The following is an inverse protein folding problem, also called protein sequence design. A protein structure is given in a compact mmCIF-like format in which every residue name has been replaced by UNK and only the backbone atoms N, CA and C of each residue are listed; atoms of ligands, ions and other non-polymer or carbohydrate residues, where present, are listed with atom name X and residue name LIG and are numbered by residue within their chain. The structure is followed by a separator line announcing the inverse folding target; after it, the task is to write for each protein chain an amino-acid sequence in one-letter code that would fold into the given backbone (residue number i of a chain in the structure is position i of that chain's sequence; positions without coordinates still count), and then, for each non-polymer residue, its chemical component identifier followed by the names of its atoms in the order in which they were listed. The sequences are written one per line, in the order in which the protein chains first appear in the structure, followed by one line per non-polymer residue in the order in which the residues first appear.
data_IF_081828817424
#
_entry.id   IF_081828817424
#
_cell.length_a   1.000
_cell.length_b   1.000
_cell.length_c   1.000
_cell.angle_alpha   90.00
_cell.angle_beta   90.00
_cell.angle_gamma   90.00
#
_symmetry.space_group_name_H-M   'P 1'
#
loop_
_entity.id
_entity.type
_entity.pdbx_description
1 polymer ?
#
# COMPACT_ATOMS: atom_id res chain seq x y z
N UNK A 1 16.76 26.13 15.65
CA UNK A 1 15.55 26.24 15.42
C UNK A 1 14.99 24.82 15.90
N UNK A 2 14.63 24.31 17.54
CA UNK A 2 13.99 23.25 17.14
C UNK A 2 12.51 23.27 17.06
N UNK A 3 12.86 22.69 15.62
CA UNK A 3 11.01 22.60 14.97
C UNK A 3 10.85 21.45 15.83
N UNK A 4 9.49 21.74 16.41
CA UNK A 4 8.69 21.63 17.31
C UNK A 4 8.38 19.81 16.59
N UNK A 5 8.07 18.83 17.13
CA UNK A 5 8.25 17.32 16.99
C UNK A 5 6.91 16.76 16.29
N UNK A 6 6.01 17.74 16.04
CA UNK A 6 4.53 17.59 15.39
C UNK A 6 5.06 17.80 13.94
N UNK A 7 6.32 19.51 13.25
CA UNK A 7 5.92 19.93 12.16
C UNK A 7 7.29 19.01 12.09
N UNK A 8 8.00 18.13 12.52
CA UNK A 8 8.97 17.11 11.67
C UNK A 8 8.32 16.16 11.23
N UNK A 9 7.03 15.63 12.03
CA UNK A 9 6.42 14.65 11.93
C UNK A 9 5.11 14.61 10.62
N UNK A 10 4.81 16.29 10.11
CA UNK A 10 3.94 16.44 8.84
C UNK A 10 4.61 16.34 7.88
N UNK A 11 6.26 16.76 7.64
CA UNK A 11 6.86 17.13 7.15
C UNK A 11 7.43 15.61 6.92
N UNK A 12 8.01 14.32 7.53
CA UNK A 12 7.99 13.44 7.22
C UNK A 12 7.26 12.46 6.66
N UNK A 13 5.38 12.66 7.37
CA UNK A 13 4.54 11.72 6.56
C UNK A 13 4.30 12.49 5.09
N UNK A 14 4.41 13.72 4.75
CA UNK A 14 4.16 14.74 3.52
C UNK A 14 5.43 13.51 2.76
N UNK A 15 6.54 13.67 3.12
CA UNK A 15 7.64 13.09 1.99
C UNK A 15 7.20 11.53 1.54
N UNK A 16 7.03 10.92 2.74
CA UNK A 16 6.70 9.93 2.64
C UNK A 16 5.65 9.40 1.52
N UNK A 17 4.48 10.23 1.94
CA UNK A 17 3.19 9.82 0.63
C UNK A 17 3.64 10.55 -0.61
N UNK A 18 4.43 11.30 -0.64
CA UNK A 18 4.87 11.84 -1.93
C UNK A 18 5.60 10.78 -2.74
N UNK A 19 6.78 10.09 -2.10
CA UNK A 19 7.69 9.00 -2.59
C UNK A 19 6.68 8.16 -3.08
N UNK A 20 6.01 7.49 -2.15
CA UNK A 20 5.17 6.36 -1.87
C UNK A 20 3.96 6.43 -3.41
N UNK A 21 3.77 7.35 -3.55
CA UNK A 21 2.64 7.80 -4.60
C UNK A 21 3.29 7.80 -6.03
N UNK A 22 4.10 8.60 -5.88
CA UNK A 22 5.12 8.45 -7.41
C UNK A 22 5.53 7.02 -7.81
N UNK A 23 6.38 6.64 -6.33
CA UNK A 23 6.74 4.86 -6.52
C UNK A 23 5.80 4.28 -7.04
N UNK A 24 4.67 3.99 -6.78
CA UNK A 24 3.17 3.08 -6.71
C UNK A 24 2.87 3.46 -7.88
N UNK A 25 2.44 4.80 -8.67
CA UNK A 25 2.11 5.04 -10.21
C UNK A 25 3.21 4.23 -11.23
N UNK A 26 4.48 4.66 -11.25
CA UNK A 26 5.54 4.32 -11.94
C UNK A 26 5.65 2.28 -11.84
N UNK A 27 5.03 1.93 -10.29
CA UNK A 27 5.34 0.17 -10.36
C UNK A 27 4.04 -0.08 -11.15
N UNK A 28 2.93 0.58 -10.95
CA UNK A 28 1.69 -0.07 -11.43
C UNK A 28 1.76 0.17 -13.28
N UNK A 29 1.77 1.35 -13.57
CA UNK A 29 2.38 1.25 -15.25
C UNK A 29 3.06 0.07 -15.90
N UNK A 30 4.06 -0.48 -14.84
CA UNK A 30 5.06 -1.37 -15.79
C UNK A 30 4.67 -2.52 -15.42
N UNK A 31 3.57 -2.67 -14.54
CA UNK A 31 3.23 -4.29 -14.49
C UNK A 31 2.25 -4.49 -15.14
N UNK A 32 1.55 -3.55 -15.22
CA UNK A 32 0.07 -3.35 -16.43
C UNK A 32 0.34 -3.97 -17.76
N UNK A 33 1.82 -3.12 -18.12
CA UNK A 33 2.39 -3.35 -19.23
C UNK A 33 3.10 -4.76 -19.71
N UNK A 34 3.79 -5.14 -18.89
CA UNK A 34 4.47 -6.72 -18.20
C UNK A 34 3.73 -7.78 -17.88
N UNK A 35 2.33 -7.68 -17.34
CA UNK A 35 1.32 -9.14 -16.37
C UNK A 35 0.77 -9.77 -17.12
N UNK A 36 0.63 -9.29 -18.98
CA UNK A 36 0.24 -10.14 -19.76
C UNK A 36 1.39 -11.13 -20.18
N UNK A 37 2.50 -10.62 -20.08
CA UNK A 37 3.70 -11.64 -20.48
C UNK A 37 3.93 -12.99 -19.11
N UNK A 38 3.56 -12.23 -18.08
CA UNK A 38 4.24 -12.67 -16.71
C UNK A 38 3.09 -13.99 -16.68
N UNK A 39 1.67 -13.84 -16.44
CA UNK A 39 0.64 -14.61 -16.76
C UNK A 39 0.70 -16.07 -17.61
N UNK A 40 1.87 -15.85 -18.94
CA UNK A 40 1.97 -16.94 -19.34
C UNK A 40 3.05 -17.88 -18.80
N UNK A 41 3.88 -17.24 -18.27
CA UNK A 41 5.51 -17.94 -17.64
C UNK A 41 5.36 -18.68 -16.25
N UNK A 42 4.32 -17.57 -15.70
CA UNK A 42 4.82 -17.54 -13.70
C UNK A 42 3.40 -17.93 -13.27
N UNK A 43 3.58 -18.45 -12.18
CA UNK A 43 1.81 -18.77 -11.28
C UNK A 43 1.28 -17.89 -11.15
N UNK A 44 -0.14 -17.70 -11.31
CA UNK A 44 -0.81 -16.47 -10.66
C UNK A 44 -0.99 -16.49 -9.31
N UNK A 45 -0.55 -17.39 -8.24
CA UNK A 45 0.01 -16.53 -7.32
C UNK A 45 0.90 -15.95 -6.67
N UNK A 46 1.85 -15.92 -7.77
CA UNK A 46 3.00 -14.48 -7.90
C UNK A 46 2.48 -13.53 -8.55
N UNK A 47 1.68 -13.57 -9.11
CA UNK A 47 0.90 -12.39 -10.36
C UNK A 47 0.05 -12.08 -9.21
N UNK A 48 -0.72 -12.62 -8.66
CA UNK A 48 -1.42 -11.41 -7.31
C UNK A 48 -0.49 -11.06 -5.82
N UNK A 49 0.18 -11.91 -5.64
CA UNK A 49 1.40 -11.23 -4.58
C UNK A 49 1.70 -9.80 -5.07
N UNK A 50 2.69 -9.93 -6.92
CA UNK A 50 2.93 -8.74 -7.78
C UNK A 50 2.12 -7.20 -7.13
N UNK A 51 0.70 -7.61 -7.37
CA UNK A 51 -0.03 -6.48 -7.08
C UNK A 51 -0.27 -6.01 -5.55
N UNK A 52 0.17 -6.62 -4.51
CA UNK A 52 0.16 -6.37 -2.90
C UNK A 52 1.42 -5.68 -2.70
N UNK A 53 2.71 -5.75 -3.58
CA UNK A 53 4.16 -5.70 -2.90
C UNK A 53 4.21 -3.94 -2.79
N UNK A 54 3.61 -3.25 -3.75
CA UNK A 54 3.82 -1.68 -3.99
C UNK A 54 2.93 -1.04 -2.33
N UNK A 55 1.78 -1.76 -2.31
CA UNK A 55 1.21 -1.93 -0.69
C UNK A 55 2.10 -1.60 0.49
N UNK A 56 3.10 -2.34 0.51
CA UNK A 56 4.08 -2.39 1.68
C UNK A 56 4.99 -1.78 1.80
N UNK A 57 5.20 -0.75 1.14
CA UNK A 57 5.93 0.95 1.27
C UNK A 57 5.45 1.73 1.94
N UNK A 58 4.09 1.69 1.94
CA UNK A 58 3.33 2.49 3.58
C UNK A 58 4.14 1.90 4.59
N UNK A 59 4.49 1.08 4.78
CA UNK A 59 4.80 0.51 5.96
C UNK A 59 6.51 0.56 6.07
N UNK A 60 7.39 0.89 5.14
CA UNK A 60 8.66 0.76 5.29
C UNK A 60 9.60 2.27 5.30
N UNK A 61 8.68 2.76 6.74
CA UNK A 61 9.68 4.02 6.96
C UNK A 61 10.62 4.29 7.08
N UNK A 62 11.22 2.70 7.39
CA UNK A 62 13.00 3.03 8.51
C UNK A 62 14.25 2.63 6.92
N UNK A 63 13.70 2.20 6.12
CA UNK A 63 14.59 1.28 5.30
C UNK A 63 15.02 2.61 4.72
N UNK A 64 15.14 4.01 4.54
CA UNK A 64 15.78 5.41 3.73
C UNK A 64 16.31 5.56 4.84
N UNK A 65 16.99 5.31 6.02
CA UNK A 65 18.34 6.11 6.82
C UNK A 65 19.06 4.93 6.55
N UNK A 66 19.60 4.24 5.79
CA UNK A 66 20.98 3.33 4.93
C UNK A 66 21.44 4.88 4.49
N UNK A 67 22.10 5.36 5.50
CA UNK A 67 23.27 6.21 4.99
C UNK A 67 24.04 5.81 3.95
N UNK A 68 24.05 6.17 2.38
CA UNK A 68 24.69 5.90 1.88
C UNK A 68 25.45 7.70 1.39
N UNK A 69 26.68 7.65 1.63
CA UNK A 69 27.95 8.08 1.61
C UNK A 69 27.87 7.77 0.13
N UNK A 70 27.34 9.04 -0.48
CA UNK A 70 27.65 8.97 -2.05
C UNK A 70 28.32 9.95 -2.48
N UNK A 71 29.87 9.85 -2.91
CA UNK A 71 30.78 11.01 -3.44
C UNK A 71 30.38 11.63 -4.71
N UNK A 72 29.46 11.86 -4.74
CA UNK A 72 28.74 12.33 -5.92
C UNK A 72 27.48 12.72 -5.90
N UNK A 73 26.86 13.92 -5.46
CA UNK A 73 25.72 14.35 -4.87
C UNK A 73 24.58 14.42 -5.80
N UNK A 74 23.94 13.19 -5.15
CA UNK A 74 22.37 12.48 -5.75
C UNK A 74 21.75 13.86 -5.89
N UNK A 75 20.99 13.41 -7.36
CA UNK A 75 20.20 14.66 -8.42
C UNK A 75 19.13 14.36 -7.35
N UNK A 76 18.44 15.12 -5.97
CA UNK A 76 17.25 15.28 -5.57
C UNK A 76 16.39 16.23 -6.51
N UNK A 77 15.25 15.60 -6.85
CA UNK A 77 14.07 17.09 -7.34
C UNK A 77 13.48 17.00 -5.74
N UNK A 78 13.60 18.90 -6.34
CA UNK A 78 13.01 19.64 -5.70
C UNK A 78 11.93 20.14 -6.38
N UNK A 79 10.71 19.79 -5.40
CA UNK A 79 9.85 20.53 -5.80
C UNK A 79 9.08 21.69 -5.05
N UNK A 80 8.52 22.98 -5.93
CA UNK A 80 8.45 24.55 -4.75
C UNK A 80 6.60 24.37 -5.02
N UNK A 81 6.03 24.27 -3.38
CA UNK A 81 4.67 24.79 -3.39
C UNK A 81 4.48 26.04 -2.48
N UNK A 82 3.26 26.82 -2.24
CA UNK A 82 3.28 27.04 -1.06
C UNK A 82 2.85 26.44 0.04
N UNK A 83 2.77 26.81 1.53
CA UNK A 83 2.46 25.87 2.36
C UNK A 83 1.20 25.79 2.63
N UNK A 84 -0.06 26.84 2.36
CA UNK A 84 -1.24 27.16 2.38
C UNK A 84 -1.66 25.80 0.83
N UNK A 85 -1.32 26.07 -0.33
CA UNK A 85 -1.67 24.69 -1.02
C UNK A 85 -1.19 23.50 -0.52
N UNK A 86 -0.19 23.04 -0.06
CA UNK A 86 0.53 21.94 0.81
C UNK A 86 -0.59 21.29 1.52
N UNK A 87 -0.95 22.24 2.86
CA UNK A 87 -1.92 21.96 3.61
C UNK A 87 -3.43 21.34 2.88
N UNK A 88 -3.80 22.48 1.71
CA UNK A 88 -5.12 22.08 0.98
C UNK A 88 -4.85 20.88 0.35
N UNK A 89 -4.29 20.24 0.03
CA UNK A 89 -3.79 19.54 -0.49
C UNK A 89 -3.53 17.83 0.44
N UNK A 90 -2.66 17.63 1.22
CA UNK A 90 -3.34 17.24 2.10
C UNK A 90 -4.54 16.72 3.06
N UNK A 91 -5.57 18.28 3.13
CA UNK A 91 -6.68 17.86 3.78
C UNK A 91 -7.88 17.22 2.80
N UNK A 92 -7.63 17.75 1.42
CA UNK A 92 -8.35 16.70 0.64
C UNK A 92 -7.99 15.69 0.50
N UNK A 93 -6.86 15.14 0.29
CA UNK A 93 -6.32 13.96 0.39
C UNK A 93 -7.16 13.09 1.39
N UNK A 94 -6.71 13.66 2.77
CA UNK A 94 -7.05 12.86 4.03
C UNK A 94 -8.76 12.63 3.65
N UNK A 95 -9.22 13.45 3.41
CA UNK A 95 -10.59 13.27 2.97
C UNK A 95 -10.79 12.19 2.57
N UNK A 96 -10.72 12.60 1.01
CA UNK A 96 -11.15 11.84 -0.11
C UNK A 96 -10.19 9.83 0.63
N UNK A 97 -9.44 9.73 1.30
CA UNK A 97 -8.49 8.60 1.75
C UNK A 97 -9.64 8.01 2.65
N UNK A 98 -10.43 8.84 3.57
CA UNK A 98 -11.17 8.41 4.61
C UNK A 98 -12.58 8.14 3.87
N UNK A 99 -13.16 8.77 3.20
CA UNK A 99 -14.26 8.71 2.09
C UNK A 99 -14.52 7.34 1.82
N UNK A 100 -13.29 7.25 0.79
CA UNK A 100 -13.13 6.10 -0.05
C UNK A 100 -13.24 4.91 1.29
N UNK A 101 -12.19 4.95 2.14
CA UNK A 101 -11.92 4.01 2.68
C UNK A 101 -13.77 3.51 3.52
N UNK A 102 -13.93 4.86 3.89
CA UNK A 102 -15.62 4.53 4.74
C UNK A 102 -16.69 3.92 3.83
N UNK A 103 -16.59 4.41 2.34
CA UNK A 103 -17.44 4.05 1.49
C UNK A 103 -17.34 2.14 1.26
N UNK A 104 -16.02 2.06 1.65
CA UNK A 104 -15.80 0.12 1.10
C UNK A 104 -16.08 -0.46 1.83
N UNK A 105 -15.65 0.15 2.94
CA UNK A 105 -16.46 -0.56 4.56
C UNK A 105 -17.53 -0.76 5.07
N UNK A 106 -18.30 0.57 4.93
CA UNK A 106 -19.80 0.37 4.65
C UNK A 106 -20.46 -0.35 3.45
N UNK A 107 -20.04 -0.62 2.35
CA UNK A 107 -20.81 -1.56 1.45
C UNK A 107 -20.11 -2.91 1.62
N UNK A 108 -19.27 -3.26 1.76
CA UNK A 108 -19.14 -4.62 2.79
C UNK A 108 -19.48 -5.11 3.85
N UNK A 109 -19.77 -4.66 4.82
CA UNK A 109 -20.94 -4.47 6.10
C UNK A 109 -21.98 -4.82 5.27
N UNK A 110 -22.90 -3.36 4.26
CA UNK A 110 -24.05 -3.89 3.96
C UNK A 110 -24.75 -5.04 3.39
N UNK A 111 -23.20 -5.52 2.73
CA UNK A 111 -23.32 -6.84 1.94
C UNK A 111 -23.33 -8.19 2.74
N UNK A 112 -22.30 -7.73 3.57
CA UNK A 112 -22.36 -9.10 4.24
C UNK A 112 -23.73 -9.16 5.48
N UNK A 113 -24.48 -8.44 5.95
CA UNK A 113 -25.82 -7.96 6.41
C UNK A 113 -26.74 -8.45 5.44
N UNK A 114 -27.18 -8.27 4.33
CA UNK A 114 -27.94 -8.69 3.61
C UNK A 114 -27.65 -9.97 2.92
N UNK A 115 -26.24 -10.47 3.04
CA UNK A 115 -26.02 -11.83 2.84
C UNK A 115 -26.75 -12.67 3.86
N UNK A 116 -26.38 -12.37 4.98
CA UNK A 116 -26.43 -13.04 6.39
C UNK A 116 -28.22 -12.95 6.89
N UNK A 117 -28.40 -12.37 6.43
CA UNK A 117 -30.31 -11.78 7.11
C UNK A 117 -30.99 -13.18 7.21
N UNK A 118 -30.85 -13.73 6.00
CA UNK A 118 -31.88 -15.06 6.24
C UNK A 118 -31.11 -16.69 5.98
N UNK A 119 -29.63 -16.48 6.40
CA UNK A 119 -28.69 -17.17 6.59
C UNK A 119 -29.00 -18.39 7.72
N UNK A 120 -28.92 -19.55 7.33
CA UNK A 120 -29.53 -20.58 8.33
C UNK A 120 -27.96 -21.43 8.17
N UNK A 121 -27.25 -21.90 9.45
CA UNK A 121 -26.44 -23.09 9.30
C UNK A 121 -26.35 -24.46 8.93
N UNK A 122 -25.97 -24.76 8.22
CA UNK A 122 -25.82 -25.82 7.93
C UNK A 122 -25.63 -27.04 8.84
N UNK A 123 -26.88 -27.56 8.66
CA UNK A 123 -27.08 -28.94 9.83
C UNK A 123 -26.66 -30.19 8.92
N UNK A 124 -26.87 -30.41 7.47
CA UNK A 124 -27.02 -31.98 7.15
C UNK A 124 -25.54 -32.28 7.15
N UNK A 125 -26.46 -33.79 7.52
CA UNK A 125 -25.06 -34.61 7.67
C UNK A 125 -23.66 -34.67 6.64
N UNK A 126 -24.64 -34.79 5.52
CA UNK A 126 -23.76 -34.94 4.40
C UNK A 126 -23.17 -33.78 4.10
N UNK A 127 -23.82 -32.64 3.91
CA UNK A 127 -22.67 -31.40 3.16
C UNK A 127 -21.33 -31.17 4.37
N UNK A 128 -22.03 -31.64 5.65
CA UNK A 128 -20.90 -31.26 6.68
C UNK A 128 -19.50 -31.83 6.66
N UNK A 129 -19.95 -33.42 6.58
CA UNK A 129 -18.82 -34.46 6.19
C UNK A 129 -17.96 -34.15 4.88
N UNK A 130 -18.46 -33.44 3.58
CA UNK A 130 -17.69 -33.12 3.05
C UNK A 130 -16.79 -32.02 3.05
N UNK A 131 -17.37 -30.84 3.85
CA UNK A 131 -16.88 -29.66 4.79
C UNK A 131 -16.15 -30.27 5.48
N UNK A 132 -15.68 -31.19 6.20
CA UNK A 132 -14.65 -31.27 7.28
C UNK A 132 -13.53 -32.53 6.19
N UNK A 133 -14.08 -33.37 5.68
CA UNK A 133 -13.21 -33.85 4.75
C UNK A 133 -12.43 -33.24 4.11
N UNK A 134 -12.59 -31.73 3.46
CA UNK A 134 -12.00 -30.99 3.05
C UNK A 134 -10.84 -29.72 3.50
N UNK A 135 -11.32 -29.64 5.05
CA UNK A 135 -10.75 -28.94 5.87
C UNK A 135 -9.59 -29.63 5.97
N UNK A 136 -9.93 -30.77 6.58
CA UNK A 136 -8.93 -32.03 6.80
C UNK A 136 -7.60 -32.08 5.60
N UNK A 137 -8.02 -32.78 4.48
CA UNK A 137 -7.15 -32.47 3.38
C UNK A 137 -6.32 -31.02 3.01
N UNK A 138 -7.33 -30.11 3.82
CA UNK A 138 -6.08 -28.60 4.15
C UNK A 138 -5.39 -27.90 4.71
N UNK A 139 -5.18 -29.24 5.73
CA UNK A 139 -4.35 -29.55 6.97
C UNK A 139 -4.90 -28.51 7.58
N UNK A 140 -6.17 -27.89 7.67
CA UNK A 140 -6.63 -26.96 8.43
C UNK A 140 -7.65 -28.41 9.90
N UNK A 141 -6.64 -28.13 11.15
CA UNK A 141 -7.53 -28.73 12.61
C UNK A 141 -9.00 -27.92 12.70
N UNK A 142 -9.37 -27.70 14.25
CA UNK A 142 -10.86 -27.36 14.71
C UNK A 142 -10.92 -25.65 13.80
N UNK A 143 -11.26 -25.15 12.59
CA UNK A 143 -11.32 -23.74 12.71
C UNK A 143 -12.57 -23.45 13.06
N UNK A 144 -12.78 -21.81 13.77
CA UNK A 144 -13.61 -21.76 14.34
C UNK A 144 -15.12 -20.54 13.14
N UNK A 145 -14.50 -21.50 11.65
CA UNK A 145 -14.94 -20.83 10.64
C UNK A 145 -16.60 -21.58 10.22
N UNK A 146 -18.06 -21.07 10.45
CA UNK A 146 -18.93 -22.07 10.26
C UNK A 146 -19.75 -21.82 8.73
N UNK A 147 -20.13 -22.75 8.55
CA UNK A 147 -21.00 -23.27 6.57
C UNK A 147 -22.65 -22.76 7.04
N UNK A 148 -22.73 -22.10 6.43
CA UNK A 148 -24.20 -21.63 6.20
C UNK A 148 -25.08 -21.67 4.82
N UNK A 149 -25.98 -21.63 4.88
CA UNK A 149 -27.00 -21.75 3.52
C UNK A 149 -27.78 -20.44 3.60
N UNK A 150 -27.52 -19.48 2.49
CA UNK A 150 -27.89 -18.36 2.24
C UNK A 150 -29.18 -18.34 1.02
N UNK A 151 -30.20 -17.90 1.01
CA UNK A 151 -31.04 -17.86 -0.28
C UNK A 151 -31.14 -16.99 -0.88
N UNK A 152 -30.12 -15.73 -0.77
CA UNK A 152 -30.67 -14.62 -1.36
C UNK A 152 -28.59 -14.96 -2.48
N UNK A 153 -28.35 -15.79 -2.19
CA UNK A 153 -27.26 -16.02 -3.13
C UNK A 153 -27.03 -16.62 -4.41
N UNK A 154 -26.54 -16.57 -5.19
CA UNK A 154 -26.57 -17.51 -6.57
C UNK A 154 -25.18 -18.27 -6.65
N UNK A 155 -24.25 -17.42 -5.99
CA UNK A 155 -22.60 -18.16 -6.36
C UNK A 155 -22.23 -18.15 -4.93
N UNK A 156 -21.42 -19.71 -4.33
CA UNK A 156 -20.59 -19.66 -2.99
C UNK A 156 -19.74 -18.53 -2.71
N UNK A 157 -19.63 -18.16 -1.72
CA UNK A 157 -18.61 -17.66 -1.08
C UNK A 157 -18.48 -17.72 0.43
N UNK A 158 -16.95 -16.95 0.32
CA UNK A 158 -16.35 -16.88 1.66
C UNK A 158 -16.37 -15.03 2.34
N UNK A 159 -17.00 -15.00 3.10
CA UNK A 159 -17.04 -14.19 4.00
C UNK A 159 -16.85 -13.88 5.04
N UNK A 160 -15.54 -12.69 6.08
CA UNK A 160 -15.15 -12.26 7.19
C UNK A 160 -13.83 -11.95 7.19
N UNK A 161 -13.17 -11.65 8.11
CA UNK A 161 -12.23 -10.74 7.97
C UNK A 161 -11.02 -11.66 8.80
N UNK A 162 -11.76 -11.68 9.91
CA UNK A 162 -11.61 -12.59 11.28
C UNK A 162 -11.73 -14.37 11.48
N UNK A 163 -11.36 -15.03 11.79
CA UNK A 163 -11.30 -16.23 11.90
C UNK A 163 -12.81 -16.35 12.74
N UNK A 164 -12.91 -15.52 13.90
CA UNK A 164 -14.64 -15.82 14.70
C UNK A 164 -15.61 -15.14 13.92
N UNK A 165 -15.58 -14.47 12.67
CA UNK A 165 -16.11 -13.55 11.84
C UNK A 165 -16.46 -14.26 10.27
N UNK A 166 -16.03 -15.33 10.15
CA UNK A 166 -15.39 -15.28 9.03
C UNK A 166 -16.62 -16.76 8.60
N UNK A 167 -17.39 -16.73 7.40
CA UNK A 167 -17.98 -17.77 7.47
C UNK A 167 -18.23 -18.20 5.62
N UNK A 168 -18.21 -19.65 5.03
CA UNK A 168 -18.71 -20.08 3.86
C UNK A 168 -20.31 -20.04 3.90
N UNK A 169 -20.22 -19.07 2.89
CA UNK A 169 -22.38 -19.00 2.73
C UNK A 169 -22.45 -19.74 0.91
N UNK A 170 -23.59 -20.99 1.29
CA UNK A 170 -23.20 -21.90 -0.04
C UNK A 170 -25.15 -21.55 -0.64
N UNK A 171 -25.42 -21.02 -1.40
CA UNK A 171 -26.55 -20.80 -2.08
C UNK A 171 -27.38 -22.17 -1.76
N UNK A 172 -28.98 -22.01 -1.61
CA UNK A 172 -29.66 -22.50 -1.40
C UNK A 172 -29.64 -23.50 -2.63
N UNK A 173 -29.18 -23.85 -3.63
CA UNK A 173 -29.40 -25.00 -4.45
C UNK A 173 -28.81 -25.85 -4.02
N UNK A 174 -29.27 -27.92 -5.02
CA UNK A 174 -28.45 -28.52 -4.63
C UNK A 174 -27.15 -28.67 -5.32
N UNK A 175 -26.16 -29.29 -4.93
CA UNK A 175 -25.20 -29.93 -5.29
C UNK A 175 -24.91 -31.45 -5.38
N UNK A 176 -24.32 -31.94 -6.39
CA UNK A 176 -23.70 -33.61 -5.81
C UNK A 176 -22.02 -33.01 -4.88
N UNK A 177 -22.23 -34.69 -3.99
CA UNK A 177 -21.04 -34.26 -3.16
C UNK A 177 -19.54 -33.79 -3.86
N UNK A 178 -19.18 -34.07 -5.66
CA UNK A 178 -18.40 -34.19 -5.99
C UNK A 178 -18.60 -32.59 -6.13
N UNK A 179 -19.84 -31.89 -6.75
CA UNK A 179 -19.59 -30.08 -7.48
C UNK A 179 -19.46 -29.71 -5.70
N UNK A 180 -19.79 -30.02 -4.54
CA UNK A 180 -19.84 -29.13 -3.36
C UNK A 180 -18.60 -29.91 -2.63
N UNK A 181 -17.77 -30.64 -2.86
CA UNK A 181 -16.38 -30.99 -2.68
C UNK A 181 -15.19 -29.69 -3.27
N UNK A 182 -15.61 -29.47 -4.41
CA UNK A 182 -14.84 -28.61 -5.53
C UNK A 182 -15.12 -27.42 -4.57
N UNK A 183 -16.41 -26.87 -4.49
CA UNK A 183 -16.98 -25.66 -4.18
C UNK A 183 -15.95 -25.30 -2.77
N UNK A 184 -15.98 -26.50 -1.99
CA UNK A 184 -15.74 -26.05 -0.70
C UNK A 184 -14.56 -26.06 -0.62
N UNK A 185 -13.35 -26.70 -1.42
CA UNK A 185 -12.21 -26.97 -1.56
C UNK A 185 -11.70 -25.53 -2.31
N UNK A 186 -12.66 -25.03 -3.01
CA UNK A 186 -11.91 -23.42 -3.18
C UNK A 186 -11.68 -22.69 -2.64
N UNK A 187 -13.26 -22.37 -1.41
CA UNK A 187 -13.58 -21.61 -0.28
C UNK A 187 -12.34 -21.59 0.83
N UNK A 188 -11.98 -22.97 1.04
CA UNK A 188 -10.99 -23.15 1.86
C UNK A 188 -10.02 -22.29 1.27
N UNK A 189 -9.82 -22.43 0.24
CA UNK A 189 -8.01 -22.25 -0.23
C UNK A 189 -7.82 -20.53 -0.18
N UNK A 190 -9.07 -20.15 -0.42
CA UNK A 190 -9.26 -18.10 -0.36
C UNK A 190 -9.01 -18.04 1.16
N UNK A 191 -9.85 -18.76 2.24
CA UNK A 191 -9.51 -18.68 3.65
C UNK A 191 -8.44 -19.42 4.45
N UNK A 192 -7.60 -20.06 3.77
CA UNK A 192 -6.59 -20.21 4.21
C UNK A 192 -5.29 -19.65 4.06
N UNK A 193 -5.45 -19.30 2.54
CA UNK A 193 -4.33 -18.09 2.57
C UNK A 193 -4.68 -16.62 2.57
N UNK A 194 -5.56 -16.69 3.42
CA UNK A 194 -5.94 -15.28 3.74
C UNK A 194 -6.46 -14.11 2.73
N UNK A 195 -6.98 -14.40 1.70
CA UNK A 195 -7.05 -13.71 0.58
C UNK A 195 -8.51 -12.88 1.11
N UNK A 196 -9.32 -12.72 1.73
CA UNK A 196 -10.28 -11.34 2.13
C UNK A 196 -8.76 -10.39 2.53
N UNK A 197 -8.40 -11.14 3.91
CA UNK A 197 -7.09 -9.85 4.17
C UNK A 197 -6.47 -9.05 3.23
N UNK A 198 -5.47 -10.15 1.91
CA UNK A 198 -4.88 -9.56 0.97
C UNK A 198 -5.78 -8.54 -0.22
N UNK A 199 -7.46 -8.98 -0.11
CA UNK A 199 -8.25 -7.77 -0.55
C UNK A 199 -8.89 -6.69 -0.07
N UNK A 200 -8.85 -6.73 1.31
CA UNK A 200 -8.92 -5.73 2.31
C UNK A 200 -7.63 -4.78 2.35
N UNK A 201 -6.32 -5.38 2.13
CA UNK A 201 -5.47 -4.61 2.18
C UNK A 201 -5.22 -3.72 0.87
N UNK A 202 -5.49 -4.40 -0.06
CA UNK A 202 -5.65 -3.66 -1.58
C UNK A 202 -7.00 -2.53 -1.55
N UNK A 203 -8.20 -2.67 -0.67
CA UNK A 203 -8.88 -1.32 -0.50
C UNK A 203 -8.33 -0.82 0.35
N UNK A 204 -7.29 -0.78 1.62
CA UNK A 204 -6.61 0.20 2.16
C UNK A 204 -6.02 0.76 0.96
N UNK A 205 -4.61 0.11 0.08
CA UNK A 205 -4.06 0.95 -0.38
C UNK A 205 -4.28 2.05 -2.01
N UNK A 206 -5.60 1.41 -2.43
CA UNK A 206 -6.81 1.90 -2.97
C UNK A 206 -7.29 3.48 -2.34
N UNK A 207 -8.13 3.18 -1.28
CA UNK A 207 -8.66 4.83 -0.59
C UNK A 207 -6.81 5.62 -0.44
N UNK A 208 -6.13 5.07 0.02
CA UNK A 208 -4.63 5.81 0.56
C UNK A 208 -4.36 6.55 -0.91
N UNK A 209 -4.11 5.54 -2.08
CA UNK A 209 -4.41 6.47 -3.31
C UNK A 209 -5.51 6.75 -4.40
N UNK A 210 -6.48 7.00 -3.38
CA UNK A 210 -8.10 7.30 -3.92
C UNK A 210 -8.07 8.02 -5.91
N UNK A 211 -6.66 8.83 -5.57
CA UNK A 211 -7.13 9.78 -6.82
C UNK A 211 -6.25 9.06 -8.18
N UNK A 212 -5.80 8.04 -7.92
CA UNK A 212 -4.58 7.35 -9.25
C UNK A 212 -5.73 6.08 -9.46
N UNK A 213 -6.20 6.34 -10.83
CA UNK A 213 -6.73 5.41 -11.32
C UNK A 213 -6.50 4.31 -11.63
N UNK A 214 -4.94 4.51 -12.10
CA UNK A 214 -4.15 2.86 -12.15
C UNK A 214 -4.23 2.17 -10.63
N UNK A 215 -4.37 2.68 -9.37
CA UNK A 215 -4.67 1.80 -8.43
C UNK A 215 -6.45 1.47 -8.23
N UNK A 216 -6.93 1.65 -8.94
CA UNK A 216 -8.66 0.92 -9.18
C UNK A 216 -8.88 0.04 -9.95
N UNK A 217 -7.58 0.27 -11.29
CA UNK A 217 -7.33 -0.69 -12.29
C UNK A 217 -6.81 -1.79 -11.79
N UNK A 218 -5.33 -1.98 -10.63
CA UNK A 218 -4.85 -3.03 -10.04
C UNK A 218 -5.63 -3.48 -8.91
N UNK A 219 -6.59 -2.94 -8.46
CA UNK A 219 -7.36 -3.71 -7.19
C UNK A 219 -8.17 -4.85 -7.98
N UNK A 220 -9.37 -4.29 -9.33
CA UNK A 220 -9.85 -5.23 -10.14
C UNK A 220 -8.84 -6.23 -10.80
N UNK A 221 -7.64 -6.30 -10.95
CA UNK A 221 -6.74 -7.16 -11.71
C UNK A 221 -6.41 -7.91 -10.95
N UNK A 222 -6.26 -7.62 -9.34
CA UNK A 222 -5.47 -8.29 -8.43
C UNK A 222 -6.57 -9.55 -8.00
N UNK A 223 -7.89 -8.65 -8.08
CA UNK A 223 -9.00 -9.59 -7.75
C UNK A 223 -8.93 -11.05 -8.50
N UNK A 224 -8.88 -10.38 -10.02
CA UNK A 224 -8.81 -11.56 -11.15
C UNK A 224 -7.57 -12.71 -10.74
N UNK A 225 -6.55 -12.30 -10.50
CA UNK A 225 -5.12 -12.99 -10.66
C UNK A 225 -5.23 -13.90 -8.64
N UNK A 226 -6.13 -13.23 -7.84
CA UNK A 226 -6.46 -14.45 -6.64
C UNK A 226 -7.46 -15.72 -7.34
N UNK A 227 -8.66 -15.12 -8.08
CA UNK A 227 -9.33 -15.99 -8.57
C UNK A 227 -8.38 -17.04 -9.10
N UNK A 228 -7.95 -17.03 -10.06
CA UNK A 228 -6.96 -17.49 -10.94
C UNK A 228 -5.86 -18.61 -10.29
N UNK A 229 -5.33 -18.13 -8.98
CA UNK A 229 -4.60 -18.96 -8.02
C UNK A 229 -5.24 -19.33 -7.25
N UNK A 230 -6.07 -18.96 -6.79
CA UNK A 230 -7.09 -20.72 -6.45
C UNK A 230 -7.92 -21.61 -6.99
N UNK A 231 -8.15 -21.79 -8.42
CA UNK A 231 -8.63 -22.34 -9.39
C UNK A 231 -7.34 -23.06 -9.76
N UNK A 232 -5.66 -22.61 -9.68
CA UNK A 232 -4.69 -23.33 -10.12
C UNK A 232 -4.35 -24.36 -9.28
N UNK A 233 -4.76 -24.42 -7.61
CA UNK A 233 -4.74 -24.94 -6.21
C UNK A 233 -5.62 -25.97 -6.48
N UNK A 234 -7.05 -25.22 -6.44
CA UNK A 234 -7.93 -26.73 -6.31
C UNK A 234 -7.51 -27.60 -7.59
N UNK A 235 -7.31 -27.27 -8.70
CA UNK A 235 -6.66 -28.36 -9.81
C UNK A 235 -5.40 -28.62 -9.69
N UNK A 236 -4.27 -28.46 -9.04
CA UNK A 236 -3.19 -28.84 -9.10
C UNK A 236 -3.38 -30.62 -8.81
N UNK A 237 -2.86 -30.80 -9.91
CA UNK A 237 -2.69 -32.46 -9.85
C UNK A 237 -4.33 -33.08 -10.34
N UNK A 238 -4.71 -32.69 -10.29
CA UNK A 238 -6.44 -33.10 -10.87
C UNK A 238 -6.58 -33.55 -12.37
N UNK A 239 -6.95 -34.55 -12.79
CA UNK A 239 -7.07 -35.20 -14.22
C UNK A 239 -8.11 -34.56 -15.26
N UNK A 240 -7.88 -34.57 -16.34
CA UNK A 240 -8.97 -33.49 -17.73
C UNK A 240 -10.13 -33.90 -17.37
N UNK A 241 -10.93 -35.34 -16.54
CA UNK A 241 -12.69 -35.27 -16.47
C UNK A 241 -12.93 -34.19 -14.83
N UNK A 242 -11.99 -34.31 -14.19
CA UNK A 242 -12.30 -33.38 -13.16
C UNK A 242 -12.06 -32.07 -13.45
N UNK A 243 -11.12 -31.29 -13.92
CA UNK A 243 -11.42 -29.48 -14.54
C UNK A 243 -12.16 -29.47 -15.35
N UNK A 244 -12.96 -30.47 -16.16
CA UNK A 244 -14.03 -30.41 -17.48
C UNK A 244 -15.26 -29.80 -16.37
N UNK A 245 -15.20 -30.79 -15.17
CA UNK A 245 -16.11 -30.83 -14.18
C UNK A 245 -16.47 -29.46 -13.44
N UNK A 246 -14.95 -28.98 -13.09
CA UNK A 246 -14.97 -27.48 -12.59
C UNK A 246 -15.14 -26.24 -13.32
N UNK A 247 -14.42 -26.74 -14.62
CA UNK A 247 -15.46 -25.71 -15.60
C UNK A 247 -16.46 -25.53 -15.75
N UNK A 248 -17.86 -26.49 -15.78
CA UNK A 248 -19.08 -26.70 -15.85
C UNK A 248 -19.63 -26.40 -15.10
N UNK A 249 -18.94 -26.56 -13.52
CA UNK A 249 -19.26 -25.98 -11.91
C UNK A 249 -19.44 -24.36 -12.06
N UNK A 250 -18.47 -23.93 -12.46
CA UNK A 250 -17.94 -22.64 -12.74
C UNK A 250 -18.92 -21.58 -13.72
N UNK A 251 -19.22 -22.42 -14.36
CA UNK A 251 -20.43 -21.45 -15.78
C UNK A 251 -21.75 -21.77 -15.37
N UNK A 252 -21.95 -22.71 -14.74
CA UNK A 252 -23.29 -23.07 -14.03
C UNK A 252 -23.45 -21.56 -12.79
N UNK A 253 -22.26 -21.42 -12.35
CA UNK A 253 -22.48 -20.46 -10.95
C UNK A 253 -22.46 -19.28 -11.32
N UNK A 254 -21.52 -18.62 -12.64
CA UNK A 254 -21.52 -17.91 -13.51
C UNK A 254 -22.63 -16.90 -13.92
N UNK A 255 -23.90 -17.82 -13.81
CA UNK A 255 -24.90 -17.00 -15.05
C UNK A 255 -26.16 -16.39 -13.98
N UNK A 256 -25.54 -15.57 -13.23
CA UNK A 256 -26.42 -14.66 -12.37
C UNK A 256 -26.19 -13.76 -11.47
N UNK A 257 -25.09 -12.96 -12.06
CA UNK A 257 -24.60 -11.79 -11.48
C UNK A 257 -24.89 -10.60 -11.34
N UNK A 258 -26.56 -10.12 -10.94
CA UNK A 258 -26.71 -8.74 -10.47
C UNK A 258 -26.48 -8.50 -8.80
N UNK A 259 -25.74 -8.74 -8.55
CA UNK A 259 -24.90 -8.51 -6.85
C UNK A 259 -23.79 -8.28 -7.36
N UNK A 260 -23.86 -6.43 -5.82
CA UNK A 260 -22.63 -5.82 -5.59
C UNK A 260 -21.86 -7.03 -4.91
N UNK A 261 -21.38 -7.85 -5.07
CA UNK A 261 -20.19 -8.78 -4.19
C UNK A 261 -18.71 -8.32 -4.25
N UNK A 262 -18.62 -8.07 -3.05
CA UNK A 262 -16.77 -7.76 -2.80
C UNK A 262 -15.83 -8.59 -4.32
N UNK A 263 -16.40 -10.16 -4.65
CA UNK A 263 -16.15 -10.47 -5.93
C UNK A 263 -16.77 -9.56 -6.52
N UNK A 264 -15.38 -8.83 -7.05
CA UNK A 264 -15.74 -8.00 -8.62
C UNK A 264 -15.98 -8.52 -9.39
N UNK A 265 -17.60 -8.81 -10.12
CA UNK A 265 -18.52 -9.66 -10.59
C UNK A 265 -16.94 -9.58 -12.07
N UNK A 266 -16.56 -10.94 -12.13
CA UNK A 266 -16.36 -11.31 -13.46
C UNK A 266 -16.44 -11.12 -14.59
N UNK A 267 -15.58 -9.66 -15.28
CA UNK A 267 -16.18 -9.70 -16.17
C UNK A 267 -15.83 -10.83 -17.43
N UNK A 268 -17.11 -10.95 -18.44
CA UNK A 268 -16.76 -11.79 -19.35
C UNK A 268 -15.36 -12.56 -19.56
N UNK A 269 -14.40 -11.39 -19.91
CA UNK A 269 -12.75 -11.83 -20.05
C UNK A 269 -12.32 -12.26 -19.61
N UNK A 270 -12.52 -12.03 -17.83
CA UNK A 270 -11.73 -12.50 -16.41
C UNK A 270 -12.18 -14.28 -17.02
N UNK A 271 -13.35 -14.93 -17.09
CA UNK A 271 -14.45 -15.86 -16.61
C UNK A 271 -13.63 -16.62 -17.85
N UNK A 272 -13.52 -16.04 -19.28
CA UNK A 272 -12.91 -16.90 -20.49
C UNK A 272 -11.43 -17.05 -19.86
N UNK A 273 -10.92 -16.21 -19.74
CA UNK A 273 -9.23 -16.59 -18.98
C UNK A 273 -9.14 -17.64 -18.20
N UNK A 274 -9.95 -17.48 -17.09
CA UNK A 274 -9.77 -18.55 -15.88
C UNK A 274 -10.65 -20.15 -16.28
N UNK A 275 -11.62 -20.41 -17.10
CA UNK A 275 -11.84 -21.25 -18.08
C UNK A 275 -10.39 -21.76 -18.98
N UNK A 276 -10.13 -21.11 -19.71
CA UNK A 276 -9.03 -21.07 -20.82
C UNK A 276 -8.10 -22.00 -19.76
N UNK A 277 -7.32 -21.45 -18.83
CA UNK A 277 -6.15 -21.87 -17.74
C UNK A 277 -6.85 -22.81 -16.94
N UNK A 278 -8.10 -23.27 -16.71
CA UNK A 278 -8.43 -24.78 -16.43
C UNK A 278 -8.29 -25.52 -17.12
N UNK A 279 -9.10 -25.27 -18.60
CA UNK A 279 -8.84 -26.73 -19.76
C UNK A 279 -7.62 -27.08 -20.22
N UNK A 280 -6.89 -25.66 -20.39
CA UNK A 280 -5.42 -26.13 -20.99
C UNK A 280 -4.17 -25.59 -19.88
N UNK A 281 -3.85 -26.30 -18.93
CA UNK A 281 -3.08 -25.88 -18.01
C UNK A 281 -1.35 -25.65 -18.37
N UNK A 282 -1.05 -24.43 -18.96
CA UNK A 282 0.31 -24.38 -19.02
C UNK A 282 1.67 -24.43 -17.90
N UNK A 283 2.29 -25.14 -18.86
CA UNK A 283 4.00 -25.36 -17.78
C UNK A 283 4.34 -23.99 -16.74
N UNK A 284 4.07 -23.61 -15.57
CA UNK A 284 4.42 -22.15 -15.16
C UNK A 284 5.68 -22.64 -14.42
N UNK A 285 6.47 -21.31 -14.24
CA UNK A 285 7.43 -21.18 -13.23
C UNK A 285 7.04 -20.63 -11.81
N UNK A 286 7.71 -21.30 -10.49
CA UNK A 286 7.13 -20.98 -9.16
C UNK A 286 7.25 -19.21 -8.75
N UNK A 287 8.28 -18.62 -10.16
CA UNK A 287 8.32 -17.00 -9.66
C UNK A 287 9.06 -16.66 -8.79
N UNK A 288 9.18 -17.10 -7.53
CA UNK A 288 9.37 -16.73 -6.04
C UNK A 288 10.72 -15.74 -6.28
N UNK A 289 12.07 -15.95 -6.71
CA UNK A 289 13.21 -15.19 -7.00
C UNK A 289 12.51 -13.47 -7.55
N UNK A 290 11.56 -13.52 -8.72
CA UNK A 290 11.22 -12.33 -9.22
C UNK A 290 10.37 -11.57 -8.20
N UNK A 291 9.44 -12.13 -7.42
CA UNK A 291 8.98 -11.21 -6.09
C UNK A 291 10.12 -10.63 -5.32
N UNK A 292 11.26 -11.57 -5.03
CA UNK A 292 12.51 -11.32 -4.35
C UNK A 292 12.69 -9.83 -4.96
N UNK A 293 13.53 -9.90 -6.14
CA UNK A 293 14.11 -9.11 -7.06
C UNK A 293 13.15 -7.70 -7.26
N UNK A 294 11.88 -7.64 -7.15
CA UNK A 294 10.87 -6.54 -7.04
C UNK A 294 11.17 -6.31 -5.78
N UNK A 295 10.46 -7.01 -5.35
CA UNK A 295 10.50 -6.09 -3.42
C UNK A 295 11.87 -5.96 -3.80
N UNK A 296 13.12 -5.92 -4.11
CA UNK A 296 14.85 -5.45 -3.87
C UNK A 296 14.66 -3.99 -4.61
N UNK A 297 14.16 -4.10 -5.64
CA UNK A 297 13.92 -3.56 -6.76
C UNK A 297 13.16 -1.64 -6.16
N UNK A 298 11.84 -1.77 -5.69
CA UNK A 298 10.93 -1.27 -4.99
C UNK A 298 12.20 -0.60 -3.96
N UNK A 299 12.57 -1.37 -3.20
CA UNK A 299 13.11 -0.70 -1.85
C UNK A 299 14.40 0.70 -2.20
N UNK A 300 15.06 -0.03 -3.23
CA UNK A 300 16.63 0.46 -3.92
C UNK A 300 16.00 1.72 -4.62
N UNK A 301 15.05 1.62 -5.16
CA UNK A 301 14.67 2.90 -6.44
C UNK A 301 13.94 3.69 -5.97
N UNK A 302 13.66 3.68 -4.58
CA UNK A 302 13.00 5.10 -3.61
C UNK A 302 13.71 6.34 -3.74
N UNK A 303 13.79 7.07 -4.95
CA UNK A 303 14.92 7.71 -5.11
C UNK A 303 14.34 9.37 -4.03
N UNK A 304 14.85 10.25 -4.19
CA UNK A 304 14.52 11.16 -3.18
C UNK A 304 13.94 12.46 -3.78
N UNK A 305 12.75 12.66 -3.28
CA UNK A 305 12.21 13.30 -3.89
C UNK A 305 11.65 14.15 -2.34
N UNK A 306 12.29 15.91 -2.81
CA UNK A 306 11.85 16.36 -1.56
C UNK A 306 10.69 17.49 -2.17
N UNK A 307 9.93 17.98 -0.96
CA UNK A 307 8.72 19.38 -1.41
C UNK A 307 9.68 20.21 -0.56
N UNK A 308 9.75 21.30 -1.48
CA UNK A 308 9.80 22.27 -0.48
C UNK A 308 8.84 23.27 -0.49
N UNK A 309 8.25 23.91 0.67
CA UNK A 309 7.55 24.67 0.60
C UNK A 309 7.88 26.20 2.12
N UNK A 310 6.15 26.76 2.36
CA UNK A 310 6.68 27.52 2.97
C UNK A 310 7.95 28.95 3.29
N UNK A 311 7.76 29.47 2.02
CA UNK A 311 9.13 30.31 1.82
C UNK A 311 8.98 31.24 2.84
N UNK A 312 9.51 31.65 3.56
CA UNK A 312 9.82 33.07 4.42
C UNK A 312 11.02 33.40 4.35
N UNK A 313 10.94 35.10 4.37
CA UNK A 313 12.24 36.26 4.60
C UNK A 313 13.05 35.65 5.71
N UNK A 314 14.19 35.49 5.74
CA UNK A 314 15.38 35.18 7.00
C UNK A 314 14.44 36.01 8.27
N UNK A 315 14.25 37.39 7.97
CA UNK A 315 13.89 37.97 9.36
C UNK A 315 12.74 37.86 9.77
N UNK A 316 11.78 37.07 8.72
CA UNK A 316 10.59 36.75 10.04
C UNK A 316 11.46 35.21 10.59
N UNK A 317 12.39 34.31 9.73
CA UNK A 317 12.39 33.04 10.43
C UNK A 317 13.40 33.04 11.27
N UNK A 318 14.02 33.72 10.95
CA UNK A 318 15.44 33.64 11.79
C UNK A 318 15.22 34.89 12.87
N UNK A 319 14.75 35.83 12.62
CA UNK A 319 14.93 36.98 13.97
C UNK A 319 13.28 37.22 14.21
N UNK A 320 12.54 35.94 14.43
CA UNK A 320 10.90 36.07 14.69
C UNK A 320 10.69 37.05 14.46
N UNK A 321 10.12 38.02 13.42
CA UNK A 321 9.93 39.32 12.99
C UNK A 321 10.37 40.37 13.91
N UNK A 322 11.31 40.43 14.31
CA UNK A 322 12.23 41.39 15.41
C UNK A 322 13.11 42.18 14.49
N UNK A 323 13.60 43.43 14.57
CA UNK A 323 14.20 44.09 13.95
C UNK A 323 15.55 43.40 14.18
N UNK A 324 16.53 42.59 12.95
CA UNK A 324 17.92 42.65 12.87
C UNK A 324 18.89 42.92 14.42
N UNK A 325 18.44 44.40 14.76
CA UNK A 325 19.17 44.88 15.10
C UNK A 325 18.78 45.03 16.84
N UNK A 326 18.05 44.64 17.11
CA UNK A 326 17.75 44.09 18.69
C UNK A 326 18.46 42.41 19.04
N UNK A 327 19.42 41.99 17.99
CA UNK A 327 20.72 40.72 18.45
C UNK A 327 21.86 41.64 18.08
N UNK A 328 22.25 41.12 19.42
CA UNK A 328 24.25 40.94 18.81
C UNK A 328 24.34 39.75 18.76
N UNK A 329 25.76 39.96 18.28
CA UNK A 329 26.51 38.43 17.40
C UNK A 329 27.30 38.10 18.97
N UNK A 330 27.44 37.18 19.24
CA UNK A 330 27.87 36.66 20.45
C UNK A 330 29.35 35.91 20.19
N UNK A 331 29.45 34.92 18.91
CA UNK A 331 30.50 34.06 18.79
C UNK A 331 29.63 32.92 17.37
N UNK A 332 30.72 33.02 16.27
CA UNK A 332 30.68 32.34 15.18
C UNK A 332 31.60 30.94 15.03
N UNK A 333 31.09 30.17 15.54
CA UNK A 333 31.81 28.72 15.28
C UNK A 333 31.46 27.75 13.69
N UNK A 334 32.40 27.62 12.96
CA UNK A 334 32.26 26.81 12.19
C UNK A 334 33.06 25.15 12.26
N UNK A 335 32.21 24.30 12.06
CA UNK A 335 32.93 22.98 12.26
C UNK A 335 32.81 22.48 10.69
N UNK A 336 34.33 21.86 10.71
CA UNK A 336 34.50 20.82 9.93
C UNK A 336 34.83 19.92 10.07
N UNK A 337 33.57 18.57 9.65
CA UNK A 337 33.60 17.08 9.94
C UNK A 337 34.42 16.60 10.35
N UNK A 338 35.66 16.76 8.99
CA UNK A 338 36.60 15.82 8.93
C UNK A 338 37.97 15.97 9.84
N UNK A 339 37.65 17.19 11.21
CA UNK A 339 38.99 17.49 11.94
C UNK A 339 37.87 17.39 13.53
N UNK A 340 36.95 17.69 13.70
CA UNK A 340 36.29 17.69 15.06
C UNK A 340 36.90 18.74 15.79
N UNK A 341 36.93 19.91 15.15
CA UNK A 341 37.39 21.27 15.48
C UNK A 341 36.49 22.17 14.78
N UNK A 342 35.55 22.73 16.10
CA UNK A 342 35.38 24.42 15.94
C UNK A 342 36.30 24.97 15.60
N UNK A 343 35.99 26.02 15.29
CA UNK A 343 36.92 27.37 15.20
C UNK A 343 36.15 28.89 15.20
N UNK A 344 36.37 29.67 16.15
CA UNK A 344 35.86 30.82 16.87
C UNK A 344 36.14 31.23 15.80
N UNK A 345 35.35 31.92 14.74
CA UNK A 345 35.65 33.02 13.79
C UNK A 345 35.02 34.95 14.17
N UNK A 346 36.27 35.73 14.50
CA UNK A 346 35.05 36.57 14.94
C UNK A 346 35.42 37.73 13.64
N UNK A 347 33.20 38.24 13.55
CA UNK A 347 32.49 38.74 11.94
C UNK A 347 33.22 39.82 12.31
N UNK A 348 33.69 40.41 10.90
CA UNK A 348 34.40 41.99 11.34
C UNK A 348 33.12 43.12 10.90
N UNK A 349 32.01 42.46 10.30
CA UNK A 349 30.92 43.52 10.26
C UNK A 349 29.47 42.72 10.39
N UNK A 350 29.03 42.65 11.45
CA UNK A 350 27.79 41.93 11.90
C UNK A 350 26.46 42.56 11.28
N UNK A 351 26.70 44.00 11.32
CA UNK A 351 25.40 44.48 10.39
C UNK A 351 25.07 44.12 9.04
N UNK A 352 26.25 43.57 8.12
CA UNK A 352 26.25 43.32 7.07
C UNK A 352 25.70 41.42 7.08
N UNK A 353 26.17 40.98 8.18
CA UNK A 353 25.67 39.49 8.21
C UNK A 353 24.20 39.10 8.96
N UNK A 354 23.90 40.21 9.66
CA UNK A 354 22.23 40.17 9.66
C UNK A 354 21.59 40.76 8.41
N UNK A 355 22.14 41.94 8.16
CA UNK A 355 21.24 42.29 6.46
C UNK A 355 21.42 40.71 5.58
N UNK A 356 22.47 40.17 5.35
CA UNK A 356 22.28 39.12 4.70
C UNK A 356 21.24 37.83 5.17
N UNK A 357 21.20 37.40 6.64
CA UNK A 357 20.24 36.55 6.85
C UNK A 357 18.94 37.01 6.81
N UNK A 358 18.42 38.45 6.96
CA UNK A 358 17.30 38.95 7.26
C UNK A 358 16.97 38.61 5.48
N UNK A 359 17.67 38.78 4.56
CA UNK A 359 17.23 38.79 3.58
C UNK A 359 17.44 37.43 2.66
N UNK A 360 17.91 36.56 3.24
CA UNK A 360 17.52 35.07 2.77
C UNK A 360 15.83 34.89 2.76
N UNK A 361 16.04 33.62 1.76
CA UNK A 361 14.73 33.37 1.23
C UNK A 361 14.58 31.57 2.20
N UNK A 362 13.71 31.46 3.20
CA UNK A 362 14.10 30.06 4.24
C UNK A 362 13.01 29.39 3.63
N UNK A 363 12.88 28.19 3.10
CA UNK A 363 11.96 27.09 3.10
C UNK A 363 11.85 26.00 3.57
N UNK A 364 11.24 25.53 3.84
CA UNK A 364 11.05 23.61 4.91
C UNK A 364 11.40 22.86 4.04
N UNK A 365 11.91 22.05 3.75
CA UNK A 365 11.93 20.73 3.26
C UNK A 365 11.23 19.33 4.05
N UNK A 366 11.00 18.52 3.07
CA UNK A 366 9.94 17.17 3.43
C UNK A 366 11.23 16.13 3.79
N UNK A 367 12.28 16.53 3.37
CA UNK A 367 13.30 15.71 3.74
C UNK A 367 14.89 16.46 3.85
N UNK A 368 15.65 15.84 4.88
CA UNK A 368 16.67 16.77 5.42
C UNK A 368 17.78 16.54 4.13
N UNK A 369 18.63 17.90 3.65
CA UNK A 369 19.18 17.83 2.33
C UNK A 369 20.69 17.56 3.52
N UNK A 370 20.64 16.31 3.46
CA UNK A 370 21.92 15.50 4.03
C UNK A 370 23.25 15.45 2.79
N UNK A 371 23.94 16.60 2.42
CA UNK A 371 24.85 16.52 2.05
C UNK A 371 26.50 16.12 2.70
N UNK A 372 26.20 15.20 3.02
CA UNK A 372 27.53 14.85 3.28
C UNK A 372 28.68 14.62 2.25
N UNK A 373 29.62 15.29 2.29
CA UNK A 373 30.89 15.65 1.81
C UNK A 373 30.93 17.16 1.95
N UNK A 374 31.57 17.23 2.79
CA UNK A 374 32.96 18.98 3.36
C UNK A 374 32.01 19.82 3.24
N UNK A 375 30.46 19.43 4.05
CA UNK A 375 30.09 20.27 5.31
C UNK A 375 30.57 21.24 6.20
N UNK A 376 31.19 22.37 5.62
CA UNK A 376 31.53 23.10 6.87
C UNK A 376 30.03 23.68 7.65
N UNK A 377 29.38 23.67 8.69
CA UNK A 377 28.28 23.66 9.69
C UNK A 377 28.89 24.98 9.89
N UNK A 378 28.02 26.68 9.81
CA UNK A 378 28.26 27.46 10.49
C UNK A 378 27.01 27.84 11.88
N UNK A 379 27.71 27.64 12.54
CA UNK A 379 26.86 28.19 13.86
C UNK A 379 27.17 29.73 14.21
N UNK A 380 25.85 30.07 14.54
CA UNK A 380 25.95 31.55 14.98
C UNK A 380 24.95 31.49 16.19
N UNK A 381 25.58 32.56 17.08
CA UNK A 381 25.07 32.51 18.44
C UNK A 381 24.51 34.33 18.70
N UNK A 382 23.70 34.45 18.57
CA UNK A 382 23.26 35.69 18.91
C UNK A 382 22.54 35.63 20.67
N UNK A 383 23.01 36.81 21.00
CA UNK A 383 22.12 37.61 22.44
C UNK A 383 20.89 37.93 22.17
N UNK A 384 19.85 38.28 22.30
CA UNK A 384 18.79 38.85 22.59
C UNK A 384 17.97 39.25 23.72
N UNK A 385 17.01 39.74 23.94
CA UNK A 385 16.89 40.27 24.77
C UNK A 385 15.59 39.51 26.35
N UNK A 386 15.42 38.51 25.45
CA UNK A 386 14.61 37.28 26.03
C UNK A 386 15.43 36.05 26.19
N UNK A 387 16.92 36.20 25.67
CA UNK A 387 17.82 34.65 25.65
C UNK A 387 18.77 34.90 24.32
N UNK A 388 18.95 33.36 24.14
CA UNK A 388 20.09 33.64 22.87
C UNK A 388 18.94 32.92 21.89
N UNK A 389 19.81 33.42 20.82
CA UNK A 389 19.30 32.41 19.33
C UNK A 389 20.24 32.00 18.69
N UNK A 390 19.88 30.73 18.71
CA UNK A 390 21.63 30.17 17.77
C UNK A 390 20.72 29.22 16.11
N UNK A 391 21.57 29.64 15.41
CA UNK A 391 20.99 30.32 13.95
C UNK A 391 22.18 28.73 12.88
#
# INVERSE_FOLDING_TARGET
LAIGGREMAVQYLLGLLLRVFLLIGVYYVLLLAVMPLLRRHISARVCAVLWLLPGYLYFLTQVSSVQRADPGGERMLVLHASGTLVTVLLAVWAAGAIGVFAWKIISHLRFRRRVLKDAVVVTDEQTLAVWQAELARAWLGETKWTLVRAPQLTTPLSIGLFQKTTCVALPACSYTPEELSLILRHEIIHLSRRDPASKFFMVFCTAMCWFNPLMWVAMRKSADDFELSCDESVLLAQPQPVRRQYAELLLKTAGDERGFTTCLSATASALRYRLKNIMAPGKKHTGALLVGLTFLLLTLCAGHVALAYDAQPGAARIFDGRPPEDFSLRYVDVWNDDRGSGTDFGCTDEAALKDYLAALQLETYTEALDRYGECRSLQLLFDAPEGTLSV
#
